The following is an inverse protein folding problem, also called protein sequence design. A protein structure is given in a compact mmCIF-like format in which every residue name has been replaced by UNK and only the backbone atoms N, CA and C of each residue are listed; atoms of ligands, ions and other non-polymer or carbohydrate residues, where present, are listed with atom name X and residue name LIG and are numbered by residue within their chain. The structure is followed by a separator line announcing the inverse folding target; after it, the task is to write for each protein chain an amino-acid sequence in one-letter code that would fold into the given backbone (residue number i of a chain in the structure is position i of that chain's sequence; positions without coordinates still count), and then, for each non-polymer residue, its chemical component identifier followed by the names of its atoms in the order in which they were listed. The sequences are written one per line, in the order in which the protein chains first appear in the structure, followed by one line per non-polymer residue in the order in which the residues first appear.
data_IF_315133448817
#
_entry.id   IF_315133448817
#
_cell.length_a   1.000
_cell.length_b   1.000
_cell.length_c   1.000
_cell.angle_alpha   90.00
_cell.angle_beta   90.00
_cell.angle_gamma   90.00
#
_symmetry.space_group_name_H-M   'P 1'
#
loop_
_entity.id
_entity.type
_entity.pdbx_description
1 polymer ?
#
# COMPACT_ATOMS: atom_id res chain seq x y z
N UNK A 1 9.26 -9.09 34.11
CA UNK A 1 9.43 -8.95 32.64
C UNK A 1 9.14 -8.45 32.03
N UNK A 2 10.12 -8.48 30.64
CA UNK A 2 10.16 -6.60 29.94
C UNK A 2 8.89 -7.24 28.71
N UNK A 3 8.32 -5.90 28.93
CA UNK A 3 6.81 -5.99 27.75
C UNK A 3 8.06 -5.48 26.48
N UNK A 4 7.18 -6.11 25.54
CA UNK A 4 7.76 -5.73 24.03
C UNK A 4 6.94 -4.28 23.78
N UNK A 5 7.84 -3.62 23.44
CA UNK A 5 7.43 -2.07 23.07
C UNK A 5 6.51 -1.79 21.92
N UNK A 6 6.87 -2.87 21.08
CA UNK A 6 6.13 -2.86 19.51
C UNK A 6 4.52 -3.49 19.96
N UNK A 7 4.33 -4.37 20.96
CA UNK A 7 3.21 -4.90 20.92
C UNK A 7 2.97 -6.11 21.74
N UNK A 8 2.26 -6.80 22.37
CA UNK A 8 2.52 -7.93 23.36
C UNK A 8 1.97 -9.44 22.35
N UNK A 9 1.54 -8.74 20.96
CA UNK A 9 1.04 -9.85 20.34
C UNK A 9 1.96 -10.61 19.23
N UNK A 10 3.86 -9.81 19.50
CA UNK A 10 4.50 -10.07 18.33
C UNK A 10 6.14 -10.89 19.03
N UNK A 11 5.43 -11.93 19.18
CA UNK A 11 6.56 -12.44 19.65
C UNK A 11 7.59 -13.56 18.53
N UNK A 12 6.63 -13.17 17.48
CA UNK A 12 7.33 -14.26 16.33
C UNK A 12 7.87 -13.47 14.98
N UNK A 13 8.53 -13.48 14.17
CA UNK A 13 8.65 -12.77 12.94
C UNK A 13 7.31 -12.47 12.12
N UNK A 14 6.48 -13.84 11.69
CA UNK A 14 5.31 -13.66 10.95
C UNK A 14 4.50 -12.23 11.89
N UNK A 15 4.24 -12.36 12.76
CA UNK A 15 3.16 -11.91 13.72
C UNK A 15 3.50 -10.32 13.78
N UNK A 16 5.07 -10.22 13.40
CA UNK A 16 5.84 -8.80 13.54
C UNK A 16 5.71 -7.92 11.74
N UNK A 17 5.74 -8.78 11.06
CA UNK A 17 5.19 -9.03 9.72
C UNK A 17 4.00 -8.24 9.33
N UNK A 18 3.36 -9.13 9.96
CA UNK A 18 1.45 -8.46 9.66
C UNK A 18 1.65 -7.20 10.46
N UNK A 19 2.24 -6.83 11.90
CA UNK A 19 1.74 -5.55 12.64
C UNK A 19 2.48 -5.01 11.73
N UNK A 20 3.70 -5.01 11.32
CA UNK A 20 3.99 -3.72 10.19
C UNK A 20 3.56 -3.49 9.00
N UNK A 21 2.55 -4.42 8.32
CA UNK A 21 2.39 -4.33 7.03
C UNK A 21 0.83 -3.65 7.46
N UNK A 22 -0.22 -3.85 8.55
CA UNK A 22 -1.19 -3.26 8.91
C UNK A 22 -0.90 -1.50 9.10
N UNK A 23 0.03 -1.58 9.36
CA UNK A 23 0.68 -0.31 9.93
C UNK A 23 1.15 0.78 8.38
N UNK A 24 1.54 -0.08 7.62
CA UNK A 24 1.59 0.72 6.17
C UNK A 24 0.60 0.56 6.07
N UNK A 25 -0.40 -0.18 5.74
CA UNK A 25 -1.64 -0.17 5.41
C UNK A 25 -2.89 1.02 6.03
N UNK A 26 -2.93 1.03 6.90
CA UNK A 26 -3.26 2.16 8.00
C UNK A 26 -2.99 3.76 7.14
N UNK A 27 -1.32 3.65 6.56
CA UNK A 27 -1.29 5.19 6.12
C UNK A 27 -1.17 5.12 4.65
N UNK A 28 -1.06 3.79 4.13
CA UNK A 28 -0.78 3.91 2.73
C UNK A 28 -2.48 3.86 2.07
N UNK A 29 -3.33 3.28 2.54
CA UNK A 29 -4.87 3.45 1.84
C UNK A 29 -5.11 4.92 1.84
N UNK A 30 -5.00 5.77 2.86
CA UNK A 30 -5.32 7.29 2.68
C UNK A 30 -4.32 7.76 1.52
N UNK A 31 -3.07 7.74 1.49
CA UNK A 31 -2.23 8.42 0.60
C UNK A 31 -2.53 7.83 -0.67
N UNK A 32 -2.73 6.53 -0.97
CA UNK A 32 -3.70 6.40 -2.45
C UNK A 32 -4.78 6.68 -2.75
N UNK A 33 -5.93 7.41 -2.03
CA UNK A 33 -6.72 7.66 -1.61
C UNK A 33 -6.74 9.04 -2.42
N UNK A 34 -5.50 10.07 -1.86
CA UNK A 34 -5.36 11.33 -1.93
C UNK A 34 -4.39 11.14 -3.50
N UNK A 35 -3.78 10.31 -3.50
CA UNK A 35 -3.14 10.11 -4.94
C UNK A 35 -4.18 9.97 -6.06
N UNK A 36 -4.99 9.08 -6.49
CA UNK A 36 -6.14 9.02 -7.12
C UNK A 36 -7.11 10.44 -7.49
N UNK A 37 -7.47 10.77 -6.06
CA UNK A 37 -8.03 12.33 -6.63
C UNK A 37 -6.93 13.38 -6.84
N UNK A 38 -5.91 13.40 -6.98
CA UNK A 38 -4.44 14.00 -7.70
C UNK A 38 -4.63 14.41 -8.93
N UNK A 39 -4.60 12.48 -8.82
CA UNK A 39 -4.47 12.02 -10.54
C UNK A 39 -5.85 12.42 -11.28
N UNK A 40 -7.28 12.54 -10.91
CA UNK A 40 -8.31 13.18 -11.15
C UNK A 40 -8.31 14.82 -11.42
N UNK A 41 -7.78 15.47 -10.51
CA UNK A 41 -7.56 16.67 -10.39
C UNK A 41 -6.57 16.95 -12.13
N UNK A 42 -5.58 16.37 -12.23
CA UNK A 42 -4.77 16.81 -13.08
C UNK A 42 -4.96 16.40 -14.77
N UNK A 43 -6.33 15.44 -14.35
CA UNK A 43 -7.10 15.12 -16.21
C UNK A 43 -7.91 16.23 -16.53
N UNK A 44 -8.72 17.16 -15.84
CA UNK A 44 -9.58 18.36 -15.72
C UNK A 44 -8.43 19.34 -15.90
N UNK A 45 -7.43 19.60 -15.00
CA UNK A 45 -6.31 20.48 -15.69
C UNK A 45 -6.24 20.85 -16.66
N UNK A 46 -5.68 19.19 -17.74
CA UNK A 46 -5.03 19.19 -18.62
C UNK A 46 -6.34 19.71 -19.82
N UNK A 47 -7.41 19.91 -19.79
CA UNK A 47 -8.60 20.69 -20.64
C UNK A 47 -7.90 20.27 -22.02
N UNK A 48 -7.57 18.72 -22.49
CA UNK A 48 -7.49 18.90 -23.74
C UNK A 48 -5.87 18.76 -23.74
N UNK A 49 -4.85 19.50 -23.48
CA UNK A 49 -3.69 20.01 -24.09
C UNK A 49 -3.23 18.08 -23.79
N UNK A 50 -2.51 17.89 -24.88
CA UNK A 50 -1.98 16.57 -24.97
C UNK A 50 -0.86 15.92 -24.57
N UNK A 51 -0.05 16.79 -23.36
CA UNK A 51 1.10 16.72 -22.96
C UNK A 51 0.47 16.95 -21.36
N UNK A 52 -0.55 17.67 -21.01
CA UNK A 52 -1.05 17.75 -19.53
C UNK A 52 -1.38 16.46 -19.56
N UNK A 53 -2.10 16.11 -20.60
CA UNK A 53 -2.90 14.44 -20.67
C UNK A 53 -1.97 13.21 -20.43
N UNK A 54 -0.95 13.34 -21.16
CA UNK A 54 -0.13 12.31 -21.03
C UNK A 54 0.68 12.21 -19.38
N UNK A 55 1.04 13.47 -18.96
CA UNK A 55 1.04 13.40 -17.00
C UNK A 55 0.40 12.69 -16.45
N UNK A 56 -1.20 13.46 -16.33
CA UNK A 56 -2.46 12.78 -15.92
C UNK A 56 -2.54 11.01 -15.91
N UNK A 57 -2.21 10.26 -16.62
CA UNK A 57 -2.02 9.21 -17.47
C UNK A 57 -1.01 8.24 -16.50
N UNK A 58 -0.06 8.80 -16.68
CA UNK A 58 1.08 8.36 -16.19
C UNK A 58 1.02 8.94 -14.49
N UNK A 59 0.63 9.38 -13.56
CA UNK A 59 0.50 9.91 -12.50
C UNK A 59 -0.71 8.53 -11.89
N UNK A 60 -1.82 8.58 -12.65
CA UNK A 60 -2.74 7.29 -12.17
C UNK A 60 -2.12 6.00 -12.12
N UNK A 61 -1.36 5.72 -13.71
CA UNK A 61 -0.54 4.77 -13.84
C UNK A 61 0.40 4.48 -12.45
N UNK A 62 1.48 5.15 -12.09
CA UNK A 62 2.17 5.01 -11.34
C UNK A 62 1.14 4.78 -9.91
N UNK A 63 -0.18 5.39 -9.58
CA UNK A 63 -1.04 5.24 -8.31
C UNK A 63 -1.74 3.87 -8.24
N UNK A 64 -1.91 3.29 -9.85
CA UNK A 64 -2.16 1.81 -9.84
C UNK A 64 -1.27 1.25 -9.01
N UNK A 65 -0.12 1.44 -9.85
CA UNK A 65 1.12 0.17 -9.31
C UNK A 65 1.18 0.40 -7.83
N UNK A 66 1.54 1.41 -7.60
CA UNK A 66 1.60 2.03 -5.83
C UNK A 66 0.31 0.99 -5.15
N UNK A 67 -0.86 0.86 -5.96
CA UNK A 67 -1.95 0.63 -4.89
C UNK A 67 -1.52 -1.05 -4.79
N UNK A 68 -1.61 -1.76 -5.95
CA UNK A 68 -1.48 -2.85 -6.03
C UNK A 68 -0.37 -3.52 -5.79
N UNK A 69 0.71 -2.97 -5.53
CA UNK A 69 2.14 -3.26 -4.66
C UNK A 69 1.42 -3.63 -3.29
N UNK A 70 0.65 -2.40 -3.06
CA UNK A 70 0.50 -2.10 -1.01
C UNK A 70 -0.56 -3.32 -0.51
N UNK A 71 -1.44 -2.88 -1.93
CA UNK A 71 -2.40 -4.56 -1.66
C UNK A 71 -1.79 -6.17 -2.07
N UNK A 72 -0.60 -6.03 -2.90
CA UNK A 72 -0.12 -7.50 -3.24
C UNK A 72 0.93 -8.26 -1.76
N UNK A 73 1.38 -6.83 -1.29
CA UNK A 73 2.48 -7.35 -0.36
C UNK A 73 1.92 -7.80 1.08
N UNK A 74 0.27 -7.13 0.94
CA UNK A 74 -0.17 -7.74 2.34
C UNK A 74 -0.97 -9.70 1.45
N UNK A 75 -1.10 -9.73 0.85
CA UNK A 75 -1.19 -11.45 -0.02
C UNK A 75 0.00 -11.99 0.30
N UNK A 76 0.55 -11.56 -0.53
CA UNK A 76 1.98 -12.43 -0.43
C UNK A 76 2.54 -12.58 0.96
N UNK A 77 2.46 -11.86 1.87
CA UNK A 77 2.75 -12.29 3.17
C UNK A 77 2.15 -13.19 4.05
N UNK A 78 0.85 -13.25 3.97
CA UNK A 78 -0.17 -13.94 4.04
C UNK A 78 -0.54 -15.78 3.40
N UNK A 79 -0.16 -15.12 2.47
CA UNK A 79 0.61 -16.68 1.52
C UNK A 79 2.19 -17.50 2.61
N UNK A 80 2.69 -16.68 2.64
CA UNK A 80 4.10 -17.12 3.15
C UNK A 80 4.03 -17.37 4.84
N UNK A 81 3.08 -16.50 5.63
CA UNK A 81 2.63 -17.11 6.63
C UNK A 81 1.73 -18.72 6.85
N UNK A 82 0.89 -18.22 5.94
CA UNK A 82 0.48 -20.04 5.83
C UNK A 82 1.17 -20.79 5.40
N UNK A 83 2.31 -20.85 4.46
CA UNK A 83 3.20 -22.46 4.16
C UNK A 83 3.89 -22.64 5.16
N UNK A 84 4.30 -21.40 6.11
CA UNK A 84 5.42 -21.55 7.25
C UNK A 84 4.09 -22.32 8.52
N UNK A 85 3.10 -22.42 8.55
CA UNK A 85 2.28 -22.70 9.49
C UNK A 85 1.71 -24.16 9.13
N UNK A 86 2.07 -24.52 8.04
CA UNK A 86 1.45 -25.89 7.09
C UNK A 86 2.64 -26.82 6.99
N UNK A 87 4.46 -26.76 7.68
CA UNK A 87 5.02 -26.93 7.83
C UNK A 87 4.87 -27.48 9.26
#
# INVERSE_FOLDING_TARGET
MLNNPLSDKTDNIPAFIQTFLEGVLKVGIPIIALAIIYSGFLFVEARGNSEKLGKAKDALLYTLIGAAILLGSWSIATLIDSTVRAL
#
